data_IF_085932478700
#
_entry.id   IF_085932478700
#
_cell.length_a   1.000
_cell.length_b   1.000
_cell.length_c   1.000
_cell.angle_alpha   90.00
_cell.angle_beta   90.00
_cell.angle_gamma   90.00
#
_symmetry.space_group_name_H-M   'P 1'
#
loop_
_entity.id
_entity.type
_entity.pdbx_description
1 polymer ?
#
# COMPACT_ATOMS: atom_id res chain seq x y z
N UNK A 1 -26.31 7.91 -26.69
CA UNK A 1 -25.96 8.68 -25.27
C UNK A 1 -24.43 8.75 -25.09
N UNK A 2 -23.97 9.37 -24.81
CA UNK A 2 -22.69 10.17 -24.53
C UNK A 2 -22.54 9.98 -22.82
N UNK A 3 -21.29 8.68 -22.59
CA UNK A 3 -21.21 8.29 -21.61
C UNK A 3 -20.39 9.29 -20.51
N UNK A 4 -21.14 10.44 -19.83
CA UNK A 4 -20.43 11.28 -19.06
C UNK A 4 -19.47 10.02 -17.72
N UNK A 5 -17.90 9.95 -18.22
CA UNK A 5 -17.14 9.33 -17.19
C UNK A 5 -17.05 10.36 -16.18
N UNK A 6 -17.67 10.34 -15.08
CA UNK A 6 -17.85 11.46 -14.00
C UNK A 6 -16.23 10.97 -13.36
N UNK A 7 -15.81 11.50 -13.25
CA UNK A 7 -14.09 12.04 -12.97
C UNK A 7 -14.88 12.23 -11.63
N UNK A 8 -14.19 11.70 -10.52
CA UNK A 8 -14.68 11.82 -9.08
C UNK A 8 -13.03 12.53 -8.91
N UNK A 9 -13.86 13.27 -8.09
CA UNK A 9 -12.39 14.52 -7.15
C UNK A 9 -11.93 13.15 -6.30
N UNK A 10 -10.91 13.24 -6.68
CA UNK A 10 -9.89 12.23 -5.27
C UNK A 10 -10.07 13.35 -3.87
N UNK A 11 -10.73 12.52 -2.84
CA UNK A 11 -10.75 13.29 -1.45
C UNK A 11 -10.35 11.95 -0.80
N UNK A 12 -8.61 12.53 -0.29
CA UNK A 12 -8.54 11.77 1.05
C UNK A 12 -9.35 10.86 2.06
N UNK A 13 -10.11 10.11 1.96
CA UNK A 13 -10.65 9.65 3.07
C UNK A 13 -9.90 9.16 4.36
N UNK A 14 -8.78 10.08 4.64
CA UNK A 14 -8.05 9.73 5.87
C UNK A 14 -6.66 8.88 5.98
N UNK A 15 -5.78 9.75 6.28
CA UNK A 15 -4.39 9.25 7.13
C UNK A 15 -3.53 8.82 6.54
N UNK A 16 -3.13 7.86 5.43
CA UNK A 16 -2.18 7.22 5.03
C UNK A 16 -1.46 7.85 3.25
N UNK A 17 -2.27 7.57 2.70
CA UNK A 17 -2.35 8.08 1.34
C UNK A 17 -1.27 9.39 1.10
N UNK A 18 -1.19 10.02 1.89
CA UNK A 18 -0.16 11.23 1.27
C UNK A 18 1.06 11.30 1.64
N UNK A 19 1.20 10.08 2.06
CA UNK A 19 2.88 9.22 2.19
C UNK A 19 3.07 8.39 0.87
N UNK A 20 1.93 7.96 0.75
CA UNK A 20 2.64 7.13 -0.48
C UNK A 20 2.32 7.12 -1.66
N UNK A 21 1.59 8.36 -2.23
CA UNK A 21 1.85 8.24 -3.20
C UNK A 21 2.63 9.69 -4.11
N UNK A 22 2.68 10.23 -3.35
CA UNK A 22 4.08 11.48 -4.02
C UNK A 22 3.19 11.69 -4.98
N UNK A 23 1.77 12.26 -5.16
CA UNK A 23 0.69 12.30 -5.82
C UNK A 23 0.54 13.83 -5.13
N UNK A 24 -0.12 14.82 -5.72
CA UNK A 24 -0.21 16.29 -4.84
C UNK A 24 -1.95 15.98 -4.40
N UNK A 25 -2.66 16.57 -3.58
CA UNK A 25 -4.05 16.54 -3.88
C UNK A 25 -4.41 16.97 -4.72
N UNK A 26 -5.56 16.46 -5.16
CA UNK A 26 -6.11 17.13 -6.56
C UNK A 26 -6.04 16.26 -7.52
N UNK A 27 -4.86 15.41 -7.45
CA UNK A 27 -4.81 14.58 -8.56
C UNK A 27 -5.71 13.76 -9.51
N UNK A 28 -6.46 13.76 -10.56
CA UNK A 28 -7.33 12.51 -10.68
C UNK A 28 -7.21 11.63 -11.28
N UNK A 29 -7.52 11.03 -10.06
CA UNK A 29 -7.29 8.99 -10.18
C UNK A 29 -8.62 8.37 -10.65
N UNK A 30 -8.14 7.32 -11.42
CA UNK A 30 -9.37 6.57 -11.86
C UNK A 30 -9.64 5.77 -10.89
N UNK A 31 -10.93 5.35 -10.87
CA UNK A 31 -11.60 4.50 -9.75
C UNK A 31 -11.04 3.21 -9.69
N UNK A 32 -10.40 2.66 -10.45
CA UNK A 32 -9.68 1.72 -10.55
C UNK A 32 -8.38 1.68 -9.49
N UNK A 33 -7.86 3.09 -9.79
CA UNK A 33 -6.56 3.59 -8.65
C UNK A 33 -7.53 3.45 -7.66
N UNK A 34 -7.91 4.18 -7.11
CA UNK A 34 -8.91 4.23 -5.94
C UNK A 34 -9.20 3.51 -4.95
N UNK A 35 -9.51 2.20 -6.14
CA UNK A 35 -10.85 1.14 -5.38
C UNK A 35 -8.69 -0.14 -4.93
N UNK A 36 -8.23 0.51 -5.24
CA UNK A 36 -6.58 -0.22 -5.25
C UNK A 36 -6.24 0.41 -4.10
N UNK A 37 -6.07 1.10 -3.75
CA UNK A 37 -5.59 2.30 -2.61
C UNK A 37 -6.25 2.58 -1.50
N UNK A 38 -7.73 2.29 -1.44
CA UNK A 38 -8.76 1.56 -0.95
C UNK A 38 -8.52 0.11 -0.11
N UNK A 39 -8.41 -0.95 -0.89
CA UNK A 39 -8.20 -2.10 -0.71
C UNK A 39 -6.48 -2.17 0.27
N UNK A 40 -5.74 -1.16 -0.02
CA UNK A 40 -4.48 -1.39 0.59
C UNK A 40 -4.13 -0.71 2.03
N UNK A 41 -4.92 0.48 2.02
CA UNK A 41 -5.14 0.72 3.29
C UNK A 41 -6.12 -0.15 4.40
N UNK A 42 -6.94 -0.62 4.10
CA UNK A 42 -8.01 -1.44 4.50
C UNK A 42 -7.13 -2.71 5.29
N UNK A 43 -6.37 -3.04 3.74
CA UNK A 43 -5.38 -4.19 4.40
C UNK A 43 -4.42 -3.57 5.96
N UNK A 44 -3.13 -2.86 5.29
CA UNK A 44 -2.73 -2.47 6.28
C UNK A 44 -3.33 -2.08 8.01
N UNK A 45 -4.43 -1.39 7.98
CA UNK A 45 -4.58 -1.18 9.24
C UNK A 45 -5.47 -2.56 9.95
N UNK A 46 -5.42 -3.46 9.63
CA UNK A 46 -5.72 -4.85 10.12
C UNK A 46 -4.73 -5.80 10.18
N UNK A 47 -3.70 -5.06 8.91
CA UNK A 47 -2.73 -6.37 8.89
C UNK A 47 -1.24 -6.14 9.78
N UNK A 48 -0.92 -4.96 9.91
CA UNK A 48 0.09 -4.22 11.02
C UNK A 48 -0.22 -4.39 12.30
N UNK A 49 0.36 -5.05 13.42
CA UNK A 49 0.35 -5.25 14.70
C UNK A 49 1.71 -4.39 15.49
N UNK A 50 1.37 -3.94 16.58
CA UNK A 50 2.57 -3.71 17.32
C UNK A 50 3.49 -4.32 17.91
N UNK A 51 3.73 -5.47 18.07
CA UNK A 51 4.55 -6.50 18.25
C UNK A 51 5.40 -7.26 16.78
N UNK A 52 5.00 -6.45 15.26
CA UNK A 52 5.75 -6.62 14.55
C UNK A 52 7.08 -6.41 14.69
N UNK A 53 7.95 -6.97 14.01
CA UNK A 53 9.43 -7.00 13.61
C UNK A 53 8.69 -5.68 12.65
N UNK A 54 9.85 -4.81 12.29
CA UNK A 54 10.27 -4.11 11.11
C UNK A 54 10.36 -4.78 10.02
N UNK A 55 10.92 -5.86 9.97
CA UNK A 55 10.93 -6.21 8.87
C UNK A 55 9.48 -7.32 8.59
N UNK A 56 8.48 -7.60 9.56
CA UNK A 56 7.57 -8.74 9.29
C UNK A 56 6.76 -7.33 9.13
N UNK A 57 6.55 -6.23 9.41
CA UNK A 57 5.63 -5.15 8.68
C UNK A 57 5.77 -4.80 7.64
N UNK A 58 7.51 -4.73 7.09
CA UNK A 58 7.45 -4.16 5.86
C UNK A 58 7.15 -5.49 4.56
N UNK A 59 7.15 -6.76 5.44
CA UNK A 59 6.86 -7.86 4.67
C UNK A 59 5.47 -7.57 4.65
N UNK A 60 4.37 -7.26 5.63
CA UNK A 60 3.27 -7.18 4.92
C UNK A 60 2.96 -6.29 4.24
N UNK A 61 3.63 -5.21 4.50
CA UNK A 61 3.43 -3.81 3.54
C UNK A 61 3.13 -4.42 1.93
N UNK A 62 4.36 -4.68 1.55
CA UNK A 62 4.78 -5.78 0.32
C UNK A 62 3.42 -6.78 -0.34
N UNK A 63 3.25 -7.60 0.78
CA UNK A 63 2.50 -8.53 0.40
C UNK A 63 0.88 -7.80 0.36
N UNK A 64 0.37 -6.87 1.28
CA UNK A 64 -0.87 -6.24 0.57
C UNK A 64 -1.03 -5.54 -0.85
N UNK A 65 0.55 -4.67 -0.37
CA UNK A 65 0.48 -3.55 -2.15
C UNK A 65 0.13 -4.64 -3.54
N UNK A 66 0.85 -5.73 -3.05
CA UNK A 66 0.63 -6.98 -4.56
C UNK A 66 -0.41 -7.60 -4.59
N UNK A 67 -1.43 -7.48 -3.43
CA UNK A 67 -2.48 -8.34 -3.31
C UNK A 67 -3.38 -7.05 -4.17
N UNK A 68 -3.16 -5.80 -3.29
CA UNK A 68 -4.00 -4.49 -4.06
C UNK A 68 -3.78 -4.82 -5.32
N UNK A 69 -2.27 -4.58 -6.22
CA UNK A 69 -2.51 -4.47 -7.68
C UNK A 69 -2.49 -5.66 -8.44
N UNK A 70 -2.32 -6.58 -8.28
CA UNK A 70 -2.39 -7.83 -8.87
C UNK A 70 -3.31 -8.84 -8.52
N UNK A 71 -4.24 -8.71 -6.97
CA UNK A 71 -5.01 -9.50 -6.98
C UNK A 71 -4.37 -10.58 -5.94
N UNK A 72 -5.22 -11.13 -4.89
CA UNK A 72 -4.62 -11.85 -3.45
C UNK A 72 -4.43 -13.63 -4.37
N UNK A 73 -4.77 -13.92 -5.81
CA UNK A 73 -4.32 -15.27 -6.50
C UNK A 73 -2.80 -15.14 -6.24
N UNK A 74 -2.12 -13.93 -6.83
CA UNK A 74 -0.53 -14.00 -6.91
C UNK A 74 0.27 -13.84 -5.90
N UNK A 75 -0.68 -13.73 -4.40
CA UNK A 75 0.32 -13.84 -2.91
C UNK A 75 0.54 -15.04 -2.74
N UNK A 76 -0.47 -15.93 -3.38
CA UNK A 76 -1.04 -17.76 -2.96
C UNK A 76 0.31 -17.91 -3.88
N UNK A 77 0.85 -17.49 -4.55
CA UNK A 77 1.30 -18.19 -5.92
C UNK A 77 2.82 -19.18 -5.53
N UNK A 78 3.26 -20.01 -5.69
CA UNK A 78 4.39 -20.92 -5.39
C UNK A 78 5.47 -19.73 -5.14
N UNK A 79 5.54 -19.02 -6.40
CA UNK A 79 6.58 -18.07 -6.85
C UNK A 79 6.64 -16.29 -5.54
N UNK A 80 5.63 -16.06 -5.10
CA UNK A 80 5.54 -14.83 -4.64
C UNK A 80 6.35 -14.86 -3.36
N UNK A 81 6.50 -15.77 -2.29
CA UNK A 81 7.36 -15.47 -1.45
C UNK A 81 9.12 -15.09 -1.79
N UNK A 82 9.19 -15.74 -2.96
CA UNK A 82 10.53 -15.31 -3.03
C UNK A 82 10.64 -13.82 -3.98
N UNK A 83 9.95 -12.95 -4.37
CA UNK A 83 9.15 -12.02 -4.83
C UNK A 83 8.96 -10.74 -3.83
N UNK A 84 8.19 -11.51 -2.70
CA UNK A 84 7.87 -10.70 -1.72
C UNK A 84 9.40 -10.40 -0.88
N UNK A 85 10.20 -11.34 -0.75
CA UNK A 85 11.41 -11.44 0.00
C UNK A 85 12.30 -10.88 -0.67
N UNK A 86 12.27 -10.48 -1.59
CA UNK A 86 13.19 -9.48 -2.95
C UNK A 86 12.90 -8.19 -2.59
N UNK A 87 11.68 -7.71 -2.64
CA UNK A 87 11.22 -6.96 -2.61
C UNK A 87 11.43 -6.19 -1.00
N UNK A 88 11.20 -6.84 -0.10
CA UNK A 88 11.63 -6.57 1.14
C UNK A 88 12.88 -6.30 2.08
N UNK A 89 14.08 -7.10 0.97
CA UNK A 89 15.04 -6.59 0.79
C UNK A 89 15.35 -5.29 0.06
N UNK A 90 15.13 -5.59 -0.90
CA UNK A 90 15.02 -4.46 -1.60
C UNK A 90 14.80 -2.90 -0.67
N UNK A 91 13.54 -2.77 0.04
CA UNK A 91 12.92 -1.67 0.71
C UNK A 91 14.07 -1.42 1.72
N UNK A 92 14.85 -2.56 2.19
CA UNK A 92 15.51 -2.49 3.99
C UNK A 92 16.46 -1.83 3.09
N UNK A 93 17.23 -2.30 2.24
CA UNK A 93 17.75 -1.78 1.83
C UNK A 93 18.18 -0.48 1.12
N UNK A 94 17.33 0.15 0.81
CA UNK A 94 17.36 1.52 0.24
C UNK A 94 16.72 2.40 1.46
N UNK A 95 17.66 3.54 1.67
CA UNK A 95 17.91 4.41 3.37
C UNK A 95 16.08 5.48 2.60
N UNK A 96 15.87 5.71 1.65
CA UNK A 96 14.24 6.43 1.48
C UNK A 96 13.21 5.66 1.46
N UNK A 97 13.49 4.39 0.61
CA UNK A 97 12.08 3.58 1.17
C UNK A 97 12.18 3.04 2.40
N UNK A 98 13.56 2.75 2.89
CA UNK A 98 12.93 1.98 4.09
C UNK A 98 12.49 3.30 5.55
N UNK A 99 13.24 4.47 5.21
CA UNK A 99 12.28 5.63 5.88
C UNK A 99 10.90 5.65 5.90
N UNK A 100 10.03 5.75 4.58
CA UNK A 100 9.01 5.58 3.89
C UNK A 100 8.13 4.53 4.62
N UNK A 101 8.81 2.98 4.72
CA UNK A 101 8.15 2.05 4.94
C UNK A 101 7.46 2.90 6.80
N UNK A 102 9.24 2.69 7.67
CA UNK A 102 8.75 3.00 9.33
C UNK A 102 8.21 3.93 9.06
N UNK A 103 7.94 5.24 8.55
CA UNK A 103 6.43 6.49 8.93
C UNK A 103 5.31 5.64 8.73
N UNK A 104 4.86 4.74 7.81
CA UNK A 104 3.66 3.71 7.66
C UNK A 104 3.41 2.78 8.86
N UNK A 105 4.53 2.27 9.29
CA UNK A 105 4.26 1.19 10.39
C UNK A 105 4.50 2.20 11.59
N UNK A 106 5.34 3.07 11.81
CA UNK A 106 4.91 4.10 12.69
C UNK A 106 3.57 4.49 13.13
N UNK A 107 3.18 5.04 12.14
CA UNK A 107 1.35 5.80 11.95
C UNK A 107 0.71 4.84 12.14
N UNK A 108 0.45 3.65 12.04
CA UNK A 108 -0.29 2.32 12.39
C UNK A 108 -0.42 1.53 13.36
N UNK A 109 1.10 1.86 13.85
CA UNK A 109 1.21 1.32 15.23
C UNK A 109 0.39 2.15 16.02
N UNK A 110 0.12 3.51 16.20
CA UNK A 110 -0.08 4.14 17.00
C UNK A 110 -2.16 4.06 17.17
N UNK A 111 -2.32 3.47 16.04
CA UNK A 111 -3.84 2.96 16.40
C UNK A 111 -4.45 2.52 17.36
#
# INVERSE_FOLDING_TARGET
MRTQIRKKEWSPAREIMPLILGKELGDDLSEKEISKLELFEAGLKNGIKKDDTIEAAVTKIVKLALAAEFGPSLVKAQGAAQMVATITRAIMGDAKLRKQALIIIDRLSNE
#
